data_IF_084709027340
#
_entry.id   IF_084709027340
#
_cell.length_a   1.000
_cell.length_b   1.000
_cell.length_c   1.000
_cell.angle_alpha   90.00
_cell.angle_beta   90.00
_cell.angle_gamma   90.00
#
_symmetry.space_group_name_H-M   'P 1'
#
loop_
_entity.id
_entity.type
_entity.pdbx_description
1 polymer ?
#
# COMPACT_ATOMS: atom_id res chain seq x y z
N UNK A 1 -11.23 20.56 2.12
CA UNK A 1 -12.35 19.99 1.28
C UNK A 1 -12.96 20.63 0.00
N UNK A 2 -12.99 20.76 -1.46
CA UNK A 2 -13.89 21.36 -1.78
C UNK A 2 -15.39 20.36 -2.09
N UNK A 3 -16.17 21.23 -1.91
CA UNK A 3 -17.71 20.99 -1.96
C UNK A 3 -17.68 19.91 -0.76
N UNK A 4 -17.14 19.90 0.40
CA UNK A 4 -17.25 18.77 1.62
C UNK A 4 -17.51 17.67 0.64
N UNK A 5 -17.12 16.61 -0.27
CA UNK A 5 -17.10 15.87 -0.90
C UNK A 5 -15.85 14.63 -0.76
N UNK A 6 -16.26 13.11 -0.63
CA UNK A 6 -15.00 11.97 -0.64
C UNK A 6 -15.33 11.47 -2.09
N UNK A 7 -14.74 11.01 -2.62
CA UNK A 7 -15.22 10.24 -3.73
C UNK A 7 -14.70 8.21 -4.04
N UNK A 8 -15.40 7.28 -3.92
CA UNK A 8 -14.69 6.48 -3.90
C UNK A 8 -14.58 5.43 -5.20
N UNK A 9 -13.37 4.90 -5.64
CA UNK A 9 -13.09 4.80 -6.69
C UNK A 9 -12.80 2.99 -6.86
N UNK A 10 -13.30 2.38 -7.73
CA UNK A 10 -13.36 0.55 -7.99
C UNK A 10 -12.00 0.35 -8.24
N UNK A 11 -11.21 1.07 -9.35
CA UNK A 11 -10.09 0.95 -9.60
C UNK A 11 -9.08 1.69 -9.40
N UNK A 12 -8.02 1.23 -9.24
CA UNK A 12 -6.64 2.04 -9.30
C UNK A 12 -5.50 1.16 -10.73
N UNK A 13 -4.87 2.24 -10.86
CA UNK A 13 -4.00 1.69 -12.14
C UNK A 13 -2.45 2.41 -12.14
N UNK A 14 -1.34 1.23 -11.71
CA UNK A 14 -0.31 1.83 -11.25
C UNK A 14 0.67 1.38 -12.28
N UNK A 15 1.34 2.54 -12.69
CA UNK A 15 2.09 1.89 -13.65
C UNK A 15 3.78 1.59 -13.27
N UNK A 16 4.28 0.12 -13.43
CA UNK A 16 5.42 0.07 -12.85
C UNK A 16 6.58 -0.47 -14.61
N UNK A 17 8.12 -0.34 -13.75
CA UNK A 17 9.07 -1.10 -14.93
C UNK A 17 9.46 -2.19 -14.74
N UNK A 18 9.41 -2.96 -15.51
CA UNK A 18 9.87 -4.67 -15.78
C UNK A 18 11.32 -4.93 -15.99
N UNK A 19 11.39 -6.14 -15.52
CA UNK A 19 13.09 -6.36 -15.30
C UNK A 19 13.59 -6.34 -17.09
N UNK A 20 13.36 -6.20 -18.06
CA UNK A 20 13.19 -5.93 -18.88
C UNK A 20 13.12 -4.57 -19.75
N UNK A 21 13.09 -3.85 -18.77
CA UNK A 21 13.01 -2.32 -19.00
C UNK A 21 11.52 -1.93 -19.71
N UNK A 22 10.71 -2.54 -19.70
CA UNK A 22 9.39 -2.09 -20.32
C UNK A 22 8.47 -1.70 -19.03
N UNK A 23 7.55 -0.70 -19.79
CA UNK A 23 6.29 -0.04 -19.17
C UNK A 23 5.28 -0.90 -18.59
N UNK A 24 4.97 -1.53 -17.86
CA UNK A 24 4.01 -2.39 -17.99
C UNK A 24 3.04 -1.35 -16.79
N UNK A 25 1.44 -1.72 -16.65
CA UNK A 25 0.60 -1.89 -15.60
C UNK A 25 -0.17 -2.42 -14.90
N UNK A 26 -0.15 -1.86 -13.28
CA UNK A 26 -0.87 -3.61 -12.55
C UNK A 26 -2.44 -2.97 -12.31
N UNK A 27 -3.20 -3.29 -11.92
CA UNK A 27 -5.16 -3.36 -11.70
C UNK A 27 -5.25 -3.46 -10.14
N UNK A 28 -4.96 -2.69 -9.58
CA UNK A 28 -5.81 -2.56 -8.29
C UNK A 28 -7.19 -2.18 -7.93
N UNK A 29 -7.03 -3.24 -7.57
CA UNK A 29 -8.81 -3.32 -7.01
C UNK A 29 -9.45 -4.27 -5.80
N UNK A 30 -10.04 -3.53 -5.21
CA UNK A 30 -9.99 -4.11 -3.33
C UNK A 30 -10.75 -5.09 -2.87
N UNK A 31 -11.20 -5.74 -4.27
CA UNK A 31 -11.99 -7.03 -4.14
C UNK A 31 -11.00 -7.81 -4.62
N UNK A 32 -9.81 -8.29 -5.66
CA UNK A 32 -9.81 -8.98 -6.42
C UNK A 32 -8.27 -9.41 -6.44
N UNK A 33 -7.79 -7.86 -6.07
CA UNK A 33 -6.11 -7.42 -6.72
C UNK A 33 -5.68 -6.24 -5.66
N UNK A 34 -5.78 -6.68 -4.64
CA UNK A 34 -5.81 -5.72 -3.11
C UNK A 34 -4.48 -5.67 -2.61
N UNK A 35 -3.50 -6.38 -2.61
CA UNK A 35 -2.84 -6.49 -1.93
C UNK A 35 -1.49 -5.69 -3.00
N UNK A 36 -0.81 -5.09 -2.43
CA UNK A 36 0.42 -4.12 -3.10
C UNK A 36 1.54 -4.28 -1.71
N UNK A 37 2.61 -3.56 -2.39
CA UNK A 37 4.35 -3.15 -1.82
C UNK A 37 4.38 -2.39 -2.10
N UNK A 38 5.10 -1.62 -1.31
CA UNK A 38 6.32 -0.60 -1.06
C UNK A 38 7.11 -0.54 -0.75
N UNK A 39 8.24 0.10 -0.67
CA UNK A 39 9.52 0.36 -0.06
C UNK A 39 9.60 0.30 1.32
N UNK A 40 10.30 -0.60 2.34
CA UNK A 40 10.10 0.00 3.82
C UNK A 40 10.86 0.72 3.81
N UNK A 41 10.69 1.47 5.17
CA UNK A 41 11.40 2.32 5.72
C UNK A 41 12.51 1.66 7.05
N UNK A 42 12.74 0.28 7.10
CA UNK A 42 13.37 -0.81 7.73
C UNK A 42 14.81 -0.62 8.15
N UNK A 43 16.25 -0.26 8.64
CA UNK A 43 17.50 0.12 8.36
C UNK A 43 18.30 -1.06 8.04
N UNK A 44 18.66 -1.51 7.00
CA UNK A 44 19.56 -2.19 6.17
C UNK A 44 20.80 -3.05 7.62
N UNK A 45 20.80 -2.82 8.33
CA UNK A 45 21.41 -3.21 9.17
C UNK A 45 21.05 -4.52 10.15
N UNK A 46 20.43 -5.28 9.85
CA UNK A 46 19.31 -5.91 10.92
C UNK A 46 18.89 -7.09 10.40
N UNK A 47 18.64 -7.01 9.03
CA UNK A 47 18.20 -8.29 8.60
C UNK A 47 16.29 -7.58 7.91
N UNK A 48 16.74 -6.07 7.62
CA UNK A 48 15.46 -5.55 7.22
C UNK A 48 14.95 -6.10 5.77
N UNK A 49 13.41 -5.94 5.53
CA UNK A 49 12.94 -6.70 4.69
C UNK A 49 12.55 -5.15 3.66
N UNK A 50 13.69 -5.42 2.53
CA UNK A 50 13.56 -4.37 1.40
C UNK A 50 11.96 -3.64 1.27
N UNK A 51 11.23 -4.18 1.66
CA UNK A 51 9.40 -4.30 0.90
C UNK A 51 8.62 -4.36 2.36
N UNK A 52 7.81 -3.16 2.53
CA UNK A 52 6.51 -3.15 3.26
C UNK A 52 5.00 -4.08 2.28
N UNK A 53 4.32 -4.38 2.83
CA UNK A 53 3.29 -5.19 2.37
C UNK A 53 1.79 -4.58 2.49
N UNK A 54 0.62 -4.28 1.99
CA UNK A 54 -0.88 -3.92 2.55
C UNK A 54 -1.54 -4.53 2.20
N UNK A 55 -2.53 -4.54 2.38
CA UNK A 55 -3.86 -4.87 1.36
C UNK A 55 -4.73 -3.08 1.74
N UNK A 56 -5.18 -3.32 -0.09
CA UNK A 56 -5.74 -2.33 0.00
C UNK A 56 -7.39 -2.75 0.11
N UNK A 57 -8.21 -1.53 1.17
CA UNK A 57 -9.55 -2.04 1.79
C UNK A 57 -10.36 -0.45 0.92
N UNK A 58 -9.82 0.31 0.55
CA UNK A 58 -11.01 1.59 -0.42
C UNK A 58 -9.66 1.96 -1.28
N UNK A 59 -9.77 2.15 -2.19
CA UNK A 59 -9.43 3.86 -3.43
C UNK A 59 -10.20 4.63 -3.11
N UNK A 60 -10.10 6.10 -2.89
CA UNK A 60 -10.76 7.64 -2.65
C UNK A 60 -9.57 8.48 -3.39
N UNK A 61 -10.47 9.49 -3.91
CA UNK A 61 -10.18 10.58 -3.72
C UNK A 61 -10.51 11.63 -3.62
N UNK A 62 -9.72 12.59 -3.45
CA UNK A 62 -10.30 14.64 -2.68
C UNK A 62 -10.17 15.26 -3.23
N UNK A 63 -10.78 16.64 -3.35
CA UNK A 63 -10.56 17.77 -4.32
C UNK A 63 -10.41 18.92 -3.00
N UNK A 64 -9.02 19.19 -2.85
CA UNK A 64 -8.98 19.94 -1.76
C UNK A 64 -7.56 21.30 -2.01
N UNK A 65 -8.02 22.46 -1.63
CA UNK A 65 -7.51 23.93 -1.25
C UNK A 65 -7.50 23.59 -0.21
N UNK A 66 -5.61 23.82 0.01
CA UNK A 66 -5.02 23.93 1.36
C UNK A 66 -4.54 25.80 1.80
N UNK A 67 -4.36 26.34 2.47
CA UNK A 67 -3.70 27.18 2.92
C UNK A 67 -2.15 27.72 2.65
N UNK A 68 -1.89 27.94 1.93
CA UNK A 68 -0.01 28.03 1.59
C UNK A 68 0.47 29.10 2.78
N UNK A 69 -0.33 29.95 2.68
CA UNK A 69 0.04 31.52 3.77
C UNK A 69 -1.36 32.04 4.15
N UNK A 70 -0.94 33.36 5.64
CA UNK A 70 -2.20 33.65 5.76
C UNK A 70 -3.12 34.51 4.62
N UNK A 71 -4.35 34.00 4.76
CA UNK A 71 -4.97 35.04 3.32
C UNK A 71 -4.63 34.46 1.83
N UNK A 72 -3.94 33.44 1.87
CA UNK A 72 -3.39 32.87 0.66
C UNK A 72 -3.74 31.28 0.54
N UNK A 73 -4.42 30.93 -0.49
CA UNK A 73 -5.01 29.47 -0.69
C UNK A 73 -4.44 28.96 -1.86
N UNK A 74 -3.67 27.37 -1.77
CA UNK A 74 -3.85 27.12 -2.97
C UNK A 74 -5.13 26.22 -4.21
N UNK A 75 -4.96 26.53 -5.26
CA UNK A 75 -5.55 26.25 -6.51
C UNK A 75 -6.25 24.89 -5.89
N UNK A 76 -7.31 24.37 -6.37
CA UNK A 76 -8.00 23.13 -6.10
C UNK A 76 -7.09 21.96 -6.71
N UNK A 77 -6.85 21.39 -5.98
CA UNK A 77 -5.62 19.70 -6.21
C UNK A 77 -6.51 18.58 -5.92
N UNK A 78 -6.38 18.00 -6.62
CA UNK A 78 -7.16 16.33 -6.67
C UNK A 78 -6.02 15.43 -6.03
N UNK A 79 -6.34 14.66 -5.26
CA UNK A 79 -5.63 13.78 -4.06
C UNK A 79 -5.94 12.36 -4.04
N UNK A 80 -5.21 11.72 -4.87
CA UNK A 80 -5.49 10.12 -4.60
C UNK A 80 -4.87 9.86 -3.41
N UNK A 81 -6.26 8.98 -2.28
CA UNK A 81 -5.72 8.61 -1.02
C UNK A 81 -6.12 6.63 -0.94
N UNK A 82 -5.10 5.78 -0.74
CA UNK A 82 -5.72 4.21 -0.78
C UNK A 82 -5.49 4.21 1.12
N UNK A 83 -7.05 3.67 1.05
CA UNK A 83 -7.04 2.69 2.63
C UNK A 83 -6.34 1.61 2.75
N UNK A 84 -5.38 1.36 3.57
CA UNK A 84 -4.70 0.23 3.86
C UNK A 84 -4.86 -0.35 4.83
N UNK A 85 -4.67 -1.76 4.88
CA UNK A 85 -4.76 -2.76 5.90
C UNK A 85 -3.19 -3.83 6.18
N UNK A 86 -2.24 -2.91 6.60
CA UNK A 86 -1.02 -3.27 6.80
C UNK A 86 -0.87 -5.15 7.17
N UNK A 87 0.41 -5.63 6.36
CA UNK A 87 0.66 -6.60 6.71
C UNK A 87 2.04 -6.53 7.89
N UNK A 88 2.01 -7.22 9.10
CA UNK A 88 3.50 -7.42 10.11
C UNK A 88 4.28 -8.84 9.45
N UNK A 89 5.67 -8.54 9.62
CA UNK A 89 6.50 -9.84 9.59
C UNK A 89 5.90 -10.94 10.36
N UNK A 90 6.20 -12.31 9.84
CA UNK A 90 5.90 -13.34 10.97
C UNK A 90 7.49 -13.63 11.40
N UNK A 91 8.03 -13.01 12.72
CA UNK A 91 9.21 -13.15 13.22
C UNK A 91 9.53 -14.79 13.51
N UNK A 92 8.39 -15.43 14.23
CA UNK A 92 8.86 -16.50 14.37
C UNK A 92 9.01 -17.95 13.16
N UNK A 93 8.79 -17.65 11.90
CA UNK A 93 8.55 -17.95 10.10
C UNK A 93 8.84 -17.00 10.00
N UNK A 94 10.68 -16.93 9.85
CA UNK A 94 11.24 -16.19 9.00
C UNK A 94 11.38 -17.01 7.65
N UNK A 95 11.03 -16.31 6.55
CA UNK A 95 11.27 -16.66 5.42
C UNK A 95 12.26 -16.11 4.68
N UNK A 96 12.39 -16.13 3.31
CA UNK A 96 13.29 -15.41 2.53
C UNK A 96 14.30 -16.46 1.68
N UNK A 97 15.05 -15.88 1.07
CA UNK A 97 16.05 -16.48 -0.31
C UNK A 97 17.05 -17.78 0.53
N UNK A 98 17.34 -17.39 1.94
CA UNK A 98 18.17 -18.26 2.34
C UNK A 98 18.07 -19.29 3.28
N UNK A 99 16.93 -19.22 3.42
CA UNK A 99 15.86 -20.34 3.79
C UNK A 99 15.34 -21.36 2.79
N UNK A 100 14.79 -20.91 1.72
CA UNK A 100 14.29 -21.27 0.68
C UNK A 100 12.88 -21.21 0.92
N UNK A 101 12.22 -20.90 1.31
CA UNK A 101 10.67 -20.05 1.84
C UNK A 101 10.21 -19.25 1.34
N UNK A 102 9.15 -19.11 0.99
CA UNK A 102 8.28 -17.76 0.69
C UNK A 102 8.13 -17.01 2.55
N UNK A 103 8.08 -15.51 2.20
CA UNK A 103 7.82 -14.50 3.38
C UNK A 103 6.48 -14.98 3.89
N UNK A 104 6.25 -15.40 5.10
CA UNK A 104 5.37 -15.62 6.17
C UNK A 104 4.70 -14.11 6.55
N UNK A 105 3.53 -13.52 6.28
CA UNK A 105 3.18 -12.24 6.61
C UNK A 105 2.00 -12.68 7.12
N UNK A 106 1.31 -11.74 8.38
CA UNK A 106 0.15 -11.86 9.09
C UNK A 106 -0.47 -10.53 8.72
N UNK A 107 -1.92 -10.17 8.89
CA UNK A 107 -2.69 -9.09 8.89
C UNK A 107 -2.60 -8.72 10.68
N UNK A 108 -2.07 -7.44 10.57
CA UNK A 108 -2.38 -6.28 12.11
C UNK A 108 -3.74 -6.60 12.44
N UNK A 109 -3.56 -7.15 13.58
CA UNK A 109 -4.79 -7.14 14.27
C UNK A 109 -5.85 -5.88 14.24
N UNK A 110 -6.92 -6.23 14.19
CA UNK A 110 -7.59 -4.75 13.63
C UNK A 110 -8.08 -3.76 14.61
N UNK A 111 -7.90 -4.09 16.12
CA UNK A 111 -7.51 -3.63 17.44
C UNK A 111 -6.05 -2.41 17.43
N UNK A 112 -5.27 -2.81 16.88
CA UNK A 112 -4.04 -2.13 16.48
C UNK A 112 -4.05 -0.92 15.71
N UNK A 113 -4.04 0.08 16.57
CA UNK A 113 -4.31 1.54 16.07
C UNK A 113 -3.25 1.89 14.69
N UNK A 114 -2.23 0.97 14.85
CA UNK A 114 -1.52 0.86 13.38
C UNK A 114 -1.73 -0.03 11.96
N UNK A 115 -3.12 -0.98 12.26
CA UNK A 115 -3.50 -1.74 11.13
C UNK A 115 -4.21 -1.36 10.15
N UNK A 116 -4.45 -0.33 9.99
CA UNK A 116 -5.40 0.52 8.94
C UNK A 116 -4.37 2.08 9.08
N UNK A 117 -4.11 2.48 7.77
CA UNK A 117 -3.68 3.61 7.40
C UNK A 117 -4.23 4.48 5.68
N UNK A 118 -3.91 5.73 5.80
CA UNK A 118 -3.59 6.16 4.45
C UNK A 118 -2.44 6.02 3.91
N UNK A 119 -2.41 5.57 2.37
CA UNK A 119 -0.88 5.97 1.80
C UNK A 119 -1.29 6.50 0.17
N UNK A 120 -0.66 6.99 0.31
CA UNK A 120 -0.63 7.68 -1.18
C UNK A 120 -0.14 6.85 -2.22
N UNK A 121 -0.74 6.83 -3.48
CA UNK A 121 -0.48 6.03 -4.31
C UNK A 121 0.47 5.61 -5.41
N UNK A 122 1.38 7.20 -4.91
CA UNK A 122 2.60 7.20 -5.70
C UNK A 122 3.84 6.06 -5.11
N UNK A 123 3.50 6.14 -3.67
CA UNK A 123 4.19 5.15 -2.67
C UNK A 123 3.95 3.24 -3.18
N UNK A 124 3.25 3.22 -3.96
CA UNK A 124 3.03 1.53 -4.74
C UNK A 124 3.74 1.67 -5.51
N UNK A 125 4.83 0.37 -4.98
CA UNK A 125 5.88 -0.07 -6.39
C UNK A 125 5.05 -0.89 -7.21
N UNK A 126 4.45 -1.48 -7.01
CA UNK A 126 3.68 -2.89 -7.28
C UNK A 126 2.57 -3.88 -6.69
N UNK A 127 1.48 -4.04 -7.60
CA UNK A 127 0.98 -4.74 -6.81
C UNK A 127 1.77 -6.22 -6.45
N UNK A 128 1.04 -7.05 -5.33
CA UNK A 128 1.81 -8.09 -5.01
C UNK A 128 0.79 -9.30 -4.59
N UNK A 129 0.76 -10.82 -5.35
CA UNK A 129 0.36 -11.65 -5.32
C UNK A 129 0.93 -12.15 -3.58
N UNK A 130 -0.15 -11.90 -2.78
CA UNK A 130 -0.18 -12.73 -1.35
C UNK A 130 -0.95 -14.01 -0.96
N UNK A 131 -0.60 -15.18 -0.96
CA UNK A 131 -1.11 -16.46 -1.08
C UNK A 131 -1.47 -17.06 0.42
N UNK A 132 -2.28 -17.15 0.67
CA UNK A 132 -2.62 -17.80 2.26
C UNK A 132 -1.78 -19.21 2.56
N UNK A 133 -1.61 -19.11 3.56
CA UNK A 133 -0.45 -20.24 4.49
C UNK A 133 -1.54 -21.04 4.80
N UNK A 134 -1.86 -22.09 4.06
CA UNK A 134 -2.89 -22.92 4.08
C UNK A 134 -2.55 -23.83 5.65
N UNK A 135 -1.67 -23.79 5.93
CA UNK A 135 -1.15 -24.93 7.19
C UNK A 135 -1.32 -23.77 8.89
N UNK A 136 -1.91 -22.79 7.93
CA UNK A 136 -2.36 -22.11 10.19
C UNK A 136 -3.72 -22.45 10.07
N UNK A 137 -4.25 -22.14 9.22
CA UNK A 137 -5.69 -22.24 9.17
C UNK A 137 -6.54 -21.00 8.11
#
# INVERSE_FOLDING_TARGET
FVKNRLYQHKKLLINYTSYNMRHNRDSINSRTHSDVMLLSYEDESKNGHLYWYTRVAGIFHVDLCHQIEPDKWSDEQHMDVLLVWWYGRNLRHPGGFIKKCLLCMRFLDASDPGAFGFLDPALVIREAHVIPAFAFG
#
